data_IF_536238380330
#
_entry.id   IF_536238380330
#
_cell.length_a   1.000
_cell.length_b   1.000
_cell.length_c   1.000
_cell.angle_alpha   90.00
_cell.angle_beta   90.00
_cell.angle_gamma   90.00
#
_symmetry.space_group_name_H-M   'P 1'
#
loop_
_entity.id
_entity.type
_entity.pdbx_description
1 polymer ?
#
# COMPACT_ATOMS: atom_id res chain seq x y z
N UNK A 1 28.24 1.30 3.14
CA UNK A 1 27.32 1.81 1.83
C UNK A 1 27.98 3.17 1.74
N UNK A 2 28.35 3.78 0.76
CA UNK A 2 28.50 5.07 0.54
C UNK A 2 27.55 5.81 0.36
N UNK A 3 26.86 7.24 1.02
CA UNK A 3 26.45 7.68 1.03
C UNK A 3 26.32 8.63 -0.46
N UNK A 4 25.27 8.58 -1.27
CA UNK A 4 25.42 9.04 -2.65
C UNK A 4 25.52 10.91 -2.40
N UNK A 5 26.15 11.22 -2.88
CA UNK A 5 26.68 12.79 -3.57
C UNK A 5 25.43 13.55 -2.66
N UNK A 6 23.89 13.61 -3.55
CA UNK A 6 22.97 14.02 -3.17
C UNK A 6 22.29 14.29 -1.67
N UNK A 7 22.61 12.69 -1.51
CA UNK A 7 22.60 12.82 0.33
C UNK A 7 23.26 13.07 1.25
N UNK A 8 24.48 13.30 0.92
CA UNK A 8 25.68 14.27 2.12
C UNK A 8 25.22 15.54 1.25
N UNK A 9 24.85 15.97 0.43
CA UNK A 9 24.35 17.58 0.41
C UNK A 9 23.47 17.99 0.93
N UNK A 10 22.28 16.49 1.46
CA UNK A 10 21.34 17.33 2.17
C UNK A 10 21.29 17.32 3.69
N UNK A 11 22.24 16.25 3.98
CA UNK A 11 22.38 16.72 5.31
C UNK A 11 23.09 17.85 5.57
N UNK A 12 23.57 18.29 4.71
CA UNK A 12 24.61 19.78 4.96
C UNK A 12 23.98 21.14 4.56
N UNK A 13 22.44 20.52 4.62
CA UNK A 13 21.73 21.77 4.01
C UNK A 13 20.33 21.83 5.28
N UNK A 14 20.04 20.71 5.62
CA UNK A 14 19.11 20.81 6.82
C UNK A 14 19.47 21.64 7.95
N UNK A 15 20.78 21.30 8.26
CA UNK A 15 20.85 22.57 9.50
C UNK A 15 20.64 24.13 9.48
N UNK A 16 20.93 24.11 8.13
CA UNK A 16 20.62 25.87 7.49
C UNK A 16 19.20 26.51 7.05
N UNK A 17 18.37 25.33 7.42
CA UNK A 17 17.06 25.80 6.99
C UNK A 17 16.14 26.11 8.27
N UNK A 18 15.43 27.20 8.09
CA UNK A 18 14.49 27.75 9.02
C UNK A 18 13.00 26.79 9.54
N UNK A 19 13.18 26.44 10.90
CA UNK A 19 12.01 25.71 11.37
C UNK A 19 10.44 25.64 10.49
N UNK A 20 10.51 26.24 10.11
CA UNK A 20 9.20 26.45 8.99
C UNK A 20 9.44 25.44 7.96
N UNK A 21 10.19 25.74 7.41
CA UNK A 21 10.77 24.49 6.30
C UNK A 21 10.90 23.44 6.64
N UNK A 22 12.22 23.04 7.53
CA UNK A 22 11.75 22.19 8.42
C UNK A 22 10.42 21.07 8.47
N UNK A 23 9.88 21.56 9.36
CA UNK A 23 8.42 21.27 9.50
C UNK A 23 7.77 20.85 8.15
N UNK A 24 7.81 21.87 7.12
CA UNK A 24 7.20 21.18 5.54
C UNK A 24 8.01 20.00 4.94
N UNK A 25 9.08 20.24 5.05
CA UNK A 25 9.74 18.85 4.71
C UNK A 25 9.20 17.38 5.55
N UNK A 26 9.44 17.98 6.28
CA UNK A 26 8.74 16.64 7.63
C UNK A 26 7.43 16.27 7.51
N UNK A 27 5.90 16.84 6.80
CA UNK A 27 4.90 16.61 6.36
C UNK A 27 4.98 15.77 5.15
N UNK A 28 5.87 16.43 4.51
CA UNK A 28 5.71 16.23 2.61
C UNK A 28 6.55 14.26 3.12
N UNK A 29 7.40 13.97 3.93
CA UNK A 29 8.18 12.85 4.15
C UNK A 29 7.14 11.82 4.56
N UNK A 30 6.20 12.51 6.26
CA UNK A 30 5.10 11.62 6.55
C UNK A 30 4.05 10.96 5.17
N UNK A 31 3.42 12.01 4.77
CA UNK A 31 2.53 11.94 3.39
C UNK A 31 3.26 10.85 2.80
N UNK A 32 4.48 10.84 2.30
CA UNK A 32 4.76 9.56 1.54
C UNK A 32 5.06 8.61 2.25
N UNK A 33 5.51 8.44 3.61
CA UNK A 33 5.27 7.16 4.42
C UNK A 33 3.74 6.82 4.88
N UNK A 34 3.10 7.54 4.67
CA UNK A 34 1.77 6.73 4.93
C UNK A 34 1.05 6.32 3.46
N UNK A 35 1.61 6.31 2.39
CA UNK A 35 1.42 6.51 1.01
C UNK A 35 1.76 4.74 1.13
N UNK A 36 3.43 4.69 1.14
CA UNK A 36 4.52 3.63 1.50
C UNK A 36 3.13 2.94 1.87
N UNK A 37 2.56 3.25 3.06
CA UNK A 37 2.08 1.90 4.05
C UNK A 37 0.87 1.58 3.28
N UNK A 38 -0.22 2.21 3.14
CA UNK A 38 -1.14 2.30 2.25
C UNK A 38 -1.12 0.83 1.07
N UNK A 39 0.10 1.55 0.27
CA UNK A 39 0.31 0.94 -1.06
C UNK A 39 1.00 -0.80 -0.57
N UNK A 40 1.88 -0.73 0.45
CA UNK A 40 1.77 -1.96 0.81
C UNK A 40 1.31 -3.20 0.87
N UNK A 41 0.52 -2.64 2.00
CA UNK A 41 -1.26 -3.32 2.41
C UNK A 41 -1.78 -3.40 1.77
N UNK A 42 -2.22 -2.38 0.14
CA UNK A 42 -3.25 -3.05 -0.88
C UNK A 42 -2.18 -4.08 -1.42
N UNK A 43 -0.60 -3.84 -1.65
CA UNK A 43 -0.39 -5.43 -2.52
C UNK A 43 0.07 -6.50 -1.44
N UNK A 44 -0.10 -6.91 -0.20
CA UNK A 44 -0.32 -7.67 0.67
C UNK A 44 -1.84 -8.68 0.16
N UNK A 45 -2.52 -7.61 0.32
CA UNK A 45 -4.17 -7.96 -0.05
C UNK A 45 -4.46 -8.31 -1.36
N UNK A 46 -4.05 -7.88 -1.97
CA UNK A 46 -4.13 -8.44 -3.83
C UNK A 46 -3.39 -9.61 -3.75
N UNK A 47 -2.28 -9.41 -3.71
CA UNK A 47 -1.07 -11.31 -3.41
C UNK A 47 -1.95 -11.85 -2.57
N UNK A 48 -2.56 -11.67 -1.64
CA UNK A 48 -3.47 -12.96 -0.47
C UNK A 48 -4.78 -12.99 -1.25
N UNK A 49 -5.10 -12.10 -1.88
CA UNK A 49 -6.52 -12.50 -3.03
C UNK A 49 -5.50 -12.84 -4.25
N UNK A 50 -5.03 -13.12 -5.23
CA UNK A 50 -4.72 -14.27 -6.02
C UNK A 50 -3.66 -15.38 -5.63
N UNK A 51 -3.34 -15.68 -4.01
CA UNK A 51 -2.46 -16.87 -3.87
C UNK A 51 -4.68 -18.03 -3.04
N UNK A 52 -5.05 -17.03 -3.07
CA UNK A 52 -6.53 -18.23 -2.20
C UNK A 52 -6.93 -18.74 -3.56
N UNK A 53 -7.11 -19.93 -3.80
CA UNK A 53 -7.39 -20.45 -4.69
C UNK A 53 -8.74 -21.15 -4.62
N UNK A 54 -9.61 -19.73 -4.34
CA UNK A 54 -11.05 -19.86 -4.28
C UNK A 54 -11.77 -19.42 -5.43
N UNK A 55 -10.93 -19.57 -6.69
CA UNK A 55 -11.06 -19.26 -7.79
C UNK A 55 -12.34 -20.60 -8.21
N UNK A 56 -13.67 -19.95 -8.55
CA UNK A 56 -14.68 -20.86 -9.19
C UNK A 56 -14.55 -20.86 -10.61
N UNK A 57 -14.28 -21.34 -11.09
CA UNK A 57 -14.08 -21.71 -12.69
C UNK A 57 -15.71 -22.04 -13.10
N UNK A 58 -16.35 -21.36 -13.65
CA UNK A 58 -17.81 -21.40 -14.32
C UNK A 58 -18.00 -21.96 -15.34
N UNK A 59 -18.45 -22.98 -16.38
CA UNK A 59 -18.66 -23.45 -17.69
C UNK A 59 -19.88 -22.81 -18.23
N UNK A 60 -20.74 -21.71 -17.28
CA UNK A 60 -21.61 -21.50 -18.11
C UNK A 60 -22.49 -20.04 -16.79
N UNK A 61 -22.86 -19.14 -17.38
CA UNK A 61 -23.49 -17.84 -17.19
C UNK A 61 -24.65 -17.99 -15.73
N UNK A 62 -25.30 -19.36 -15.61
CA UNK A 62 -26.28 -19.70 -14.60
C UNK A 62 -25.16 -20.34 -13.33
N UNK A 63 -23.99 -21.09 -13.36
CA UNK A 63 -23.28 -21.46 -12.88
C UNK A 63 -22.76 -20.18 -11.81
N UNK A 64 -21.74 -19.06 -13.02
CA UNK A 64 -21.28 -18.10 -12.45
C UNK A 64 -22.36 -16.84 -11.43
N UNK A 65 -23.90 -17.00 -11.95
CA UNK A 65 -24.71 -16.55 -10.85
C UNK A 65 -24.85 -16.82 -9.42
N UNK A 66 -25.02 -18.60 -9.86
CA UNK A 66 -25.21 -19.16 -8.72
C UNK A 66 -24.27 -19.30 -7.59
N UNK A 67 -22.91 -19.37 -7.93
CA UNK A 67 -21.70 -19.25 -7.33
C UNK A 67 -22.18 -17.64 -6.40
N UNK A 68 -21.87 -16.78 -7.13
CA UNK A 68 -22.46 -15.42 -6.51
C UNK A 68 -23.50 -15.58 -5.48
N UNK A 69 -24.93 -15.87 -5.84
CA UNK A 69 -25.97 -15.55 -4.90
C UNK A 69 -25.15 -16.82 -3.73
N UNK A 70 -25.28 -17.41 -3.74
CA UNK A 70 -24.50 -18.77 -2.55
C UNK A 70 -23.16 -18.89 -1.85
N UNK A 71 -22.13 -17.71 -2.02
CA UNK A 71 -21.25 -17.12 -1.87
C UNK A 71 -21.68 -16.77 -0.46
N UNK A 72 -20.96 -17.02 0.99
CA UNK A 72 -20.79 -17.09 2.45
C UNK A 72 -20.56 -15.48 2.27
N UNK A 73 -21.43 -14.45 2.65
CA UNK A 73 -21.13 -13.20 2.91
C UNK A 73 -20.05 -12.90 4.09
N UNK A 74 -18.71 -12.23 3.59
CA UNK A 74 -17.56 -12.41 3.61
C UNK A 74 -17.45 -11.22 5.18
N UNK A 75 -18.76 -10.87 5.36
CA UNK A 75 -18.87 -10.39 7.05
C UNK A 75 -18.76 -11.19 8.48
N UNK A 76 -17.34 -11.76 8.59
CA UNK A 76 -17.03 -12.02 9.92
C UNK A 76 -15.31 -12.68 10.40
N UNK A 77 -14.89 -11.42 10.08
CA UNK A 77 -13.72 -11.73 11.09
C UNK A 77 -13.36 -10.24 11.60
N UNK A 78 -13.81 -10.06 13.28
CA UNK A 78 -13.28 -9.56 13.97
C UNK A 78 -11.70 -8.97 14.41
#
# INVERSE_FOLDING_TARGET
MTKSMAIANIDNLLPQLPEKRLQEILDIVGYFLEKEKKHKAFVERVLKAEQENDSVICNSVEEAMQAIFNAPDDDDEA
#
